data_IF_988989904780
#
_entry.id   IF_988989904780
#
_cell.length_a   1.000
_cell.length_b   1.000
_cell.length_c   1.000
_cell.angle_alpha   90.00
_cell.angle_beta   90.00
_cell.angle_gamma   90.00
#
_symmetry.space_group_name_H-M   'P 1'
#
loop_
_entity.id
_entity.type
_entity.pdbx_description
1 polymer ?
#
# COMPACT_ATOMS: atom_id res chain seq x y z
N UNK A 1 -24.77 -10.02 11.16
CA UNK A 1 -23.84 -9.18 10.61
C UNK A 1 -23.23 -8.33 11.44
N UNK A 2 -22.47 -8.37 12.56
CA UNK A 2 -21.68 -8.31 13.74
C UNK A 2 -21.40 -6.66 12.95
N UNK A 3 -21.94 -5.45 13.70
CA UNK A 3 -21.57 -3.73 12.68
C UNK A 3 -19.58 -3.71 13.70
N UNK A 4 -18.84 -3.84 12.49
CA UNK A 4 -17.24 -3.59 13.56
C UNK A 4 -16.52 -2.80 12.59
N UNK A 5 -15.54 -2.79 12.40
CA UNK A 5 -14.44 -1.85 11.42
C UNK A 5 -13.80 -2.47 11.08
N UNK A 6 -13.76 -3.13 9.52
CA UNK A 6 -13.18 -4.19 8.83
C UNK A 6 -12.40 -3.24 8.02
N UNK A 7 -10.74 -3.86 7.98
CA UNK A 7 -10.25 -3.64 7.13
C UNK A 7 -9.64 -4.90 6.15
N UNK A 8 -9.74 -4.53 5.11
CA UNK A 8 -9.74 -4.88 3.51
C UNK A 8 -8.28 -4.48 2.96
N UNK A 9 -7.90 -5.53 2.77
CA UNK A 9 -6.77 -5.15 1.72
C UNK A 9 -7.01 -5.28 0.08
N UNK A 10 -7.13 -3.84 -0.27
CA UNK A 10 -7.12 -4.16 -1.74
C UNK A 10 -5.79 -4.10 -2.50
N UNK A 11 -6.14 -4.82 -3.40
CA UNK A 11 -5.25 -4.92 -4.78
C UNK A 11 -5.03 -3.20 -5.27
N UNK A 12 -3.69 -2.80 -4.98
CA UNK A 12 -3.23 -1.06 -4.85
C UNK A 12 -3.91 -0.57 -7.30
N UNK A 13 -4.56 -0.95 -7.31
CA UNK A 13 -4.66 -0.39 -8.71
C UNK A 13 -5.76 0.80 -9.13
N UNK A 14 -6.97 0.57 -7.48
CA UNK A 14 -7.82 1.62 -7.36
C UNK A 14 -7.66 2.96 -6.56
N UNK A 15 -7.79 4.04 -6.62
CA UNK A 15 -7.43 4.50 -5.49
C UNK A 15 -9.37 4.61 -4.94
N UNK A 16 -9.22 4.41 -3.92
CA UNK A 16 -10.67 4.21 -3.41
C UNK A 16 -11.32 5.55 -2.86
N UNK A 17 -11.62 6.18 -3.31
CA UNK A 17 -12.22 7.81 -3.27
C UNK A 17 -12.75 7.89 -1.97
N UNK A 18 -12.21 8.98 -1.51
CA UNK A 18 -12.29 9.11 0.36
C UNK A 18 -14.03 9.12 0.85
N UNK A 19 -14.93 9.28 0.36
CA UNK A 19 -16.00 9.57 0.43
C UNK A 19 -16.82 7.98 0.04
N UNK A 20 -16.33 7.14 -0.57
CA UNK A 20 -16.90 5.74 -1.22
C UNK A 20 -17.05 5.24 -0.05
N UNK A 21 -18.22 4.76 0.52
CA UNK A 21 -18.61 3.53 1.42
C UNK A 21 -18.76 2.18 0.31
N UNK A 22 -17.55 1.11 0.77
CA UNK A 22 -17.61 -0.35 0.37
C UNK A 22 -19.44 -0.70 0.78
N UNK A 23 -19.79 -1.59 -0.34
CA UNK A 23 -20.73 -2.28 -0.12
C UNK A 23 -20.69 -3.67 0.88
N UNK A 24 -19.44 -4.34 0.97
CA UNK A 24 -19.10 -4.87 1.75
C UNK A 24 -18.11 -4.87 1.86
N UNK A 25 -17.09 -5.56 3.27
CA UNK A 25 -15.85 -5.36 3.63
C UNK A 25 -15.51 -6.74 4.18
N UNK A 26 -14.56 -7.44 4.41
CA UNK A 26 -14.00 -8.61 4.88
C UNK A 26 -12.97 -7.90 6.12
N UNK A 27 -12.75 -8.90 6.99
CA UNK A 27 -11.42 -8.37 7.94
C UNK A 27 -10.16 -8.90 7.46
N UNK A 28 -9.31 -8.38 7.81
CA UNK A 28 -7.81 -9.10 6.90
C UNK A 28 -7.07 -9.37 8.46
N UNK A 29 -6.35 -10.06 8.66
CA UNK A 29 -5.85 -11.07 9.60
C UNK A 29 -4.60 -9.95 9.23
N UNK A 30 -3.88 -9.78 7.97
CA UNK A 30 -2.62 -9.67 7.26
C UNK A 30 -2.34 -9.36 6.05
N UNK A 31 -1.46 -8.26 5.92
CA UNK A 31 -0.87 -7.99 4.87
C UNK A 31 0.66 -8.34 4.10
N UNK A 32 0.24 -8.31 2.73
CA UNK A 32 2.09 -8.87 2.48
C UNK A 32 2.72 -7.87 1.43
N UNK A 33 3.93 -7.77 1.52
CA UNK A 33 4.24 -6.85 0.87
C UNK A 33 6.36 -7.32 0.48
N UNK A 34 6.27 -7.43 -0.75
CA UNK A 34 7.38 -7.51 -1.82
C UNK A 34 8.02 -6.48 -2.23
N UNK A 35 9.27 -6.61 -1.80
CA UNK A 35 10.37 -5.06 -2.03
C UNK A 35 11.69 -5.35 -2.27
N UNK A 36 12.72 -4.87 -2.73
CA UNK A 36 14.19 -5.09 -3.21
C UNK A 36 14.73 -4.37 -2.20
N UNK A 37 15.94 -4.47 -1.81
CA UNK A 37 16.93 -3.78 -1.37
C UNK A 37 16.80 -2.58 -2.10
N UNK A 38 16.71 -1.67 -0.70
CA UNK A 38 17.03 -0.03 -0.76
C UNK A 38 16.18 0.47 -1.52
N UNK A 39 14.69 0.43 -1.75
CA UNK A 39 13.52 0.60 -1.77
C UNK A 39 12.94 1.37 -0.59
N UNK A 40 12.06 1.72 -1.42
CA UNK A 40 10.59 2.34 -0.89
C UNK A 40 9.71 1.79 -1.19
N UNK A 41 8.49 0.53 -0.14
CA UNK A 41 7.60 0.07 -0.63
C UNK A 41 6.65 -0.11 0.04
N UNK A 42 5.24 0.08 -0.19
CA UNK A 42 4.38 0.42 0.99
C UNK A 42 3.08 -0.75 0.28
N UNK A 43 2.36 -1.16 1.93
CA UNK A 43 0.74 -1.48 1.65
C UNK A 43 -0.16 -0.64 2.30
N UNK A 44 -1.35 -1.37 2.08
CA UNK A 44 -2.49 -0.16 2.20
C UNK A 44 -3.30 -0.98 2.70
N UNK A 45 -4.05 -0.41 3.57
CA UNK A 45 -5.56 -1.26 4.37
C UNK A 45 -6.50 -0.07 4.47
N UNK A 46 -7.52 -0.39 4.16
CA UNK A 46 -8.77 0.70 4.00
C UNK A 46 -9.69 0.62 5.52
N UNK A 47 -9.73 1.38 6.05
CA UNK A 47 -10.37 1.67 7.52
C UNK A 47 -11.25 2.35 6.98
N UNK A 48 -12.82 1.61 7.30
CA UNK A 48 -14.20 1.67 6.41
C UNK A 48 -14.73 1.90 8.08
N UNK A 49 -15.79 3.19 8.64
CA UNK A 49 -16.67 3.40 9.18
C UNK A 49 -18.06 3.50 8.61
N UNK A 50 -18.43 2.34 9.80
CA UNK A 50 -19.85 2.44 9.21
C UNK A 50 -20.99 2.63 10.01
N UNK A 51 -20.71 3.62 11.56
CA UNK A 51 -21.44 4.33 11.98
C UNK A 51 -21.85 5.42 11.11
N UNK A 52 -22.94 6.33 12.09
CA UNK A 52 -23.12 7.05 11.74
C UNK A 52 -22.90 8.44 12.44
N UNK A 53 -22.01 8.27 13.34
CA UNK A 53 -20.91 9.04 14.07
C UNK A 53 -19.41 9.37 13.77
N UNK A 54 -18.56 10.08 13.54
CA UNK A 54 -17.19 9.93 13.26
C UNK A 54 -16.49 9.14 14.59
N UNK A 55 -15.19 8.63 13.88
CA UNK A 55 -14.58 7.83 14.75
C UNK A 55 -13.03 8.39 14.66
N UNK A 56 -12.79 8.54 15.98
CA UNK A 56 -11.22 8.87 16.48
C UNK A 56 -10.35 7.05 16.62
N UNK A 57 -9.26 6.95 15.44
CA UNK A 57 -8.72 6.20 15.73
C UNK A 57 -6.86 6.38 16.57
N UNK A 58 -6.61 5.44 17.16
CA UNK A 58 -5.12 5.23 17.47
C UNK A 58 -4.53 4.17 16.57
N UNK A 59 -3.72 4.24 15.94
CA UNK A 59 -2.66 3.58 14.69
C UNK A 59 -1.37 3.27 15.26
N UNK A 60 -0.58 2.36 15.79
CA UNK A 60 0.43 1.97 16.28
C UNK A 60 1.31 0.76 16.14
N UNK A 61 2.49 0.60 15.58
CA UNK A 61 2.95 -1.09 15.97
C UNK A 61 2.89 -1.59 17.36
N UNK A 62 2.41 -2.61 16.93
CA UNK A 62 2.17 -3.39 18.33
C UNK A 62 2.89 -4.90 18.21
N UNK A 63 4.29 -4.72 18.02
CA UNK A 63 5.48 -6.25 17.82
C UNK A 63 5.09 -7.13 18.77
N UNK A 64 5.30 -6.48 19.77
CA UNK A 64 4.92 -7.37 21.60
C UNK A 64 6.03 -8.26 21.77
N UNK A 65 5.96 -9.09 22.71
CA UNK A 65 6.59 -10.35 22.74
C UNK A 65 6.73 -11.28 21.47
N UNK A 66 7.66 -11.62 20.95
CA UNK A 66 7.92 -12.39 19.49
C UNK A 66 7.89 -13.69 20.05
N UNK A 67 7.61 -14.79 19.92
CA UNK A 67 8.08 -16.45 19.70
C UNK A 67 9.55 -16.40 19.48
N UNK A 68 10.19 -17.64 19.76
CA UNK A 68 11.42 -17.74 19.58
C UNK A 68 11.51 -18.10 17.66
N UNK A 69 10.40 -18.88 17.03
CA UNK A 69 10.00 -18.74 15.60
C UNK A 69 9.43 -18.05 14.96
N UNK A 70 9.58 -16.40 15.71
CA UNK A 70 8.84 -15.45 15.17
C UNK A 70 9.70 -15.16 13.84
N UNK A 71 9.12 -14.62 12.59
CA UNK A 71 10.03 -13.92 11.77
C UNK A 71 10.56 -12.27 12.74
N UNK A 72 11.86 -12.54 12.16
CA UNK A 72 12.09 -10.81 12.38
C UNK A 72 11.42 -9.67 12.26
N UNK A 73 11.80 -8.94 13.50
CA UNK A 73 11.02 -7.83 13.45
C UNK A 73 11.40 -6.83 12.27
N UNK A 74 10.22 -6.08 11.30
CA UNK A 74 11.10 -4.69 10.94
C UNK A 74 11.67 -3.75 12.40
N UNK A 75 12.43 -3.15 11.51
CA UNK A 75 13.18 -1.97 12.61
C UNK A 75 12.22 -0.71 12.82
N UNK A 76 12.40 0.30 13.91
CA UNK A 76 11.11 1.38 14.19
C UNK A 76 11.18 2.04 12.97
N UNK A 77 12.72 2.71 12.51
CA UNK A 77 12.59 3.55 11.56
C UNK A 77 12.62 3.17 10.09
N UNK A 78 12.52 1.69 9.82
CA UNK A 78 11.92 1.06 8.87
C UNK A 78 10.73 1.33 8.20
N UNK A 79 9.83 1.38 9.33
CA UNK A 79 8.52 1.69 9.10
C UNK A 79 7.85 2.66 9.16
N UNK A 80 7.19 3.40 8.30
CA UNK A 80 6.56 4.62 8.43
C UNK A 80 4.55 4.67 8.32
N UNK A 81 4.26 4.97 9.03
CA UNK A 81 2.86 5.03 8.74
C UNK A 81 2.11 6.24 8.41
N UNK A 82 1.22 6.20 7.02
CA UNK A 82 0.64 7.49 6.72
C UNK A 82 -0.58 7.17 6.49
N UNK A 83 -1.92 8.36 6.43
CA UNK A 83 -3.08 7.87 6.07
C UNK A 83 -3.47 8.69 5.04
N UNK A 84 -4.17 8.63 3.85
CA UNK A 84 -4.70 9.47 2.80
C UNK A 84 -5.94 10.17 3.48
N UNK A 85 -5.48 11.62 2.85
CA UNK A 85 -6.27 12.61 3.39
C UNK A 85 -6.80 13.24 1.80
N UNK A 86 -8.39 13.29 2.02
CA UNK A 86 -8.84 14.01 0.64
C UNK A 86 -8.19 15.27 0.58
N UNK A 87 -8.00 15.19 -0.88
CA UNK A 87 -8.01 16.69 -0.81
C UNK A 87 -9.09 17.23 -2.09
N UNK A 88 -9.79 18.42 -1.94
CA UNK A 88 -10.89 19.08 -2.28
C UNK A 88 -9.81 19.42 -4.09
N UNK A 89 -10.64 19.05 -5.20
CA UNK A 89 -10.39 18.77 -6.69
C UNK A 89 -10.72 19.95 -7.13
N UNK A 90 -10.76 21.16 -8.22
CA UNK A 90 -11.71 22.15 -8.99
C UNK A 90 -12.74 21.13 -9.82
N UNK A 91 -13.78 21.22 -9.48
CA UNK A 91 -14.91 20.77 -10.48
C UNK A 91 -14.86 18.91 -10.74
N UNK A 92 -14.00 18.10 -9.50
CA UNK A 92 -14.21 17.07 -9.63
C UNK A 92 -14.46 16.51 -7.86
N UNK A 93 -14.77 15.00 -8.16
CA UNK A 93 -14.93 14.54 -6.55
C UNK A 93 -13.50 14.57 -5.96
N UNK A 94 -13.60 14.72 -4.89
CA UNK A 94 -12.04 15.02 -3.95
C UNK A 94 -11.03 13.24 -4.45
N UNK A 95 -9.94 13.50 -4.59
CA UNK A 95 -8.95 12.37 -4.94
C UNK A 95 -8.16 12.19 -3.16
N UNK A 96 -8.04 11.10 -3.01
CA UNK A 96 -7.30 10.80 -1.77
C UNK A 96 -5.81 10.61 -1.91
N UNK A 97 -5.46 11.74 -2.29
CA UNK A 97 -3.94 12.46 -2.94
C UNK A 97 -2.40 12.81 -1.97
N UNK A 98 -3.21 13.42 -0.72
CA UNK A 98 -1.89 13.60 0.37
C UNK A 98 -1.81 12.42 1.00
N UNK A 99 -0.70 11.84 1.31
CA UNK A 99 -0.22 11.01 2.03
C UNK A 99 0.61 11.37 3.62
N UNK A 100 0.09 12.34 4.07
CA UNK A 100 0.77 12.65 5.14
C UNK A 100 1.66 11.47 6.14
N UNK A 101 2.32 11.62 6.88
CA UNK A 101 3.16 11.01 8.11
C UNK A 101 1.96 10.83 9.37
N UNK A 102 1.79 9.75 9.88
CA UNK A 102 0.67 10.15 11.51
C UNK A 102 1.87 10.63 12.20
N UNK A 103 1.28 11.42 12.94
CA UNK A 103 2.17 11.97 14.32
C UNK A 103 2.17 11.16 15.15
N UNK A 104 2.93 11.69 16.16
CA UNK A 104 3.58 11.15 17.18
C UNK A 104 2.45 10.58 18.03
N UNK A 105 1.18 10.79 18.09
CA UNK A 105 0.56 10.08 18.90
C UNK A 105 -0.39 9.08 18.02
N UNK A 106 -0.54 9.12 16.48
CA UNK A 106 -0.41 8.41 16.05
C UNK A 106 -2.13 8.55 15.44
N UNK A 107 -2.64 9.55 15.37
CA UNK A 107 -4.05 9.74 15.49
C UNK A 107 -4.98 9.77 14.43
N UNK A 108 -6.04 9.26 13.64
CA UNK A 108 -6.39 9.37 12.69
C UNK A 108 -8.07 9.50 12.60
N UNK A 109 -8.52 10.73 11.93
CA UNK A 109 -9.99 10.81 12.45
C UNK A 109 -10.81 10.15 11.44
N UNK A 110 -11.61 9.36 11.69
CA UNK A 110 -12.30 8.86 10.35
C UNK A 110 -14.03 9.38 10.31
N UNK A 111 -14.04 10.36 9.10
CA UNK A 111 -15.84 10.38 9.33
C UNK A 111 -16.94 9.92 9.43
N UNK A 112 -18.06 9.75 9.83
CA UNK A 112 -19.29 8.95 9.31
C UNK A 112 -19.50 8.89 8.29
N UNK A 113 -19.79 7.36 8.08
CA UNK A 113 -19.87 6.74 6.48
C UNK A 113 -18.68 6.79 5.75
N UNK A 114 -17.28 6.61 6.12
CA UNK A 114 -16.45 7.25 5.03
C UNK A 114 -15.61 6.25 5.48
N UNK A 115 -14.24 5.74 4.52
CA UNK A 115 -13.14 5.17 4.81
C UNK A 115 -11.92 6.14 4.64
N UNK A 116 -10.78 5.64 4.99
CA UNK A 116 -9.56 6.06 4.70
C UNK A 116 -8.65 5.18 4.52
N UNK A 117 -7.29 5.22 3.80
CA UNK A 117 -6.68 4.65 3.39
C UNK A 117 -5.24 4.66 4.48
N UNK A 118 -4.88 3.81 4.81
CA UNK A 118 -3.84 3.42 5.88
C UNK A 118 -3.01 3.29 5.29
N UNK A 119 -1.74 4.15 5.30
CA UNK A 119 -0.68 3.29 4.64
C UNK A 119 0.68 2.99 5.10
N UNK A 120 0.95 1.69 4.96
CA UNK A 120 2.27 1.22 5.90
C UNK A 120 3.44 1.17 4.86
N UNK A 121 4.63 2.20 4.79
CA UNK A 121 5.65 2.33 4.07
C UNK A 121 6.88 1.79 4.70
N UNK A 122 7.44 0.99 3.82
CA UNK A 122 8.79 0.58 4.34
C UNK A 122 10.23 1.42 3.71
N UNK A 123 10.98 1.44 4.34
CA UNK A 123 12.18 1.72 3.84
C UNK A 123 12.95 0.70 4.31
N UNK A 124 13.93 -0.11 2.56
CA UNK A 124 14.57 -0.94 2.79
C UNK A 124 15.49 -0.87 2.64
N UNK A 125 16.10 0.54 2.77
CA UNK A 125 17.66 0.61 3.09
C UNK A 125 18.17 0.04 4.35
N UNK A 126 19.44 -0.27 4.45
CA UNK A 126 19.95 -1.18 5.16
C UNK A 126 19.68 -2.38 5.96
N UNK A 127 18.32 -2.60 5.22
CA UNK A 127 17.74 -3.94 5.50
C UNK A 127 18.76 -5.19 4.83
N UNK A 128 18.84 -6.29 5.43
CA UNK A 128 19.04 -7.54 4.51
C UNK A 128 18.01 -8.53 4.09
N UNK A 129 18.78 -9.16 2.89
CA UNK A 129 17.44 -9.76 1.78
C UNK A 129 16.49 -10.55 2.97
N UNK A 130 15.31 -10.98 3.08
CA UNK A 130 14.69 -11.91 4.11
C UNK A 130 13.49 -11.75 4.16
N UNK A 131 12.71 -12.34 5.74
CA UNK A 131 11.68 -12.23 5.11
C UNK A 131 11.54 -11.21 7.03
N UNK A 132 10.53 -10.25 7.03
CA UNK A 132 10.41 -9.44 7.85
C UNK A 132 8.69 -9.92 8.17
N UNK A 133 8.21 -9.04 9.60
CA UNK A 133 7.00 -9.14 10.33
C UNK A 133 7.13 -7.78 11.21
N UNK A 134 5.94 -6.73 10.79
CA UNK A 134 5.45 -6.00 12.06
C UNK A 134 3.83 -6.21 12.24
N UNK A 135 3.22 -6.12 12.99
CA UNK A 135 2.10 -6.07 13.60
C UNK A 135 1.23 -4.68 14.05
N UNK A 136 0.36 -4.20 13.49
CA UNK A 136 -0.25 -3.04 13.20
C UNK A 136 -1.38 -3.04 14.90
N UNK A 137 -1.74 -2.02 15.45
CA UNK A 137 -2.67 -1.68 16.18
C UNK A 137 -3.94 -0.84 15.79
N UNK A 138 -4.31 -1.29 15.46
CA UNK A 138 -5.83 -0.13 15.38
C UNK A 138 -6.81 0.01 16.55
N UNK A 139 -6.69 0.87 17.46
CA UNK A 139 -7.48 1.15 18.62
C UNK A 139 -8.53 2.15 18.36
N UNK A 140 -9.72 2.00 18.61
CA UNK A 140 -10.74 3.03 18.86
C UNK A 140 -10.57 3.63 19.87
N UNK A 141 -11.18 4.95 19.86
CA UNK A 141 -10.93 6.08 21.21
C UNK A 141 -11.64 6.71 21.57
N UNK A 142 -12.70 6.78 20.28
CA UNK A 142 -13.85 7.48 20.47
C UNK A 142 -14.99 6.17 20.14
N UNK A 143 -15.36 5.44 20.10
CA UNK A 143 -16.50 4.36 19.47
C UNK A 143 -17.24 3.83 20.58
N UNK A 144 -18.13 3.15 20.33
CA UNK A 144 -19.22 2.69 21.05
C UNK A 144 -18.65 1.15 21.20
N UNK A 145 -19.01 0.39 22.50
CA UNK A 145 -17.79 -0.61 23.25
C UNK A 145 -18.51 -2.16 21.79
N UNK A 146 -19.16 -1.84 21.19
CA UNK A 146 -18.52 -3.17 20.28
C UNK A 146 -17.72 -2.80 19.00
N UNK A 147 -17.20 -1.89 18.96
CA UNK A 147 -15.80 -1.53 18.09
C UNK A 147 -14.50 -1.70 18.74
N UNK A 148 -13.94 -3.19 18.62
CA UNK A 148 -13.11 -3.49 19.70
C UNK A 148 -11.50 -2.92 18.82
N UNK A 149 -10.48 -3.18 19.31
CA UNK A 149 -9.39 -3.09 18.75
C UNK A 149 -8.73 -4.07 17.93
N UNK A 150 -8.24 -3.55 16.78
CA UNK A 150 -7.69 -4.81 15.80
C UNK A 150 -6.18 -4.48 15.31
N UNK A 151 -5.83 -6.26 15.18
CA UNK A 151 -4.30 -6.07 14.89
C UNK A 151 -4.16 -7.19 13.29
N UNK A 152 -3.33 -6.03 12.73
CA UNK A 152 -3.06 -6.32 11.02
C UNK A 152 -1.15 -6.78 11.03
N UNK A 153 -1.29 -7.88 11.09
CA UNK A 153 0.07 -8.21 10.56
C UNK A 153 0.87 -7.64 9.11
N UNK A 154 1.82 -7.33 9.22
CA UNK A 154 2.38 -7.22 8.07
C UNK A 154 3.35 -8.09 7.48
N UNK A 155 3.79 -8.73 6.65
CA UNK A 155 4.61 -9.31 6.05
C UNK A 155 5.25 -9.18 4.70
N UNK A 156 6.45 -8.78 5.55
CA UNK A 156 7.46 -8.19 4.19
C UNK A 156 8.97 -9.42 3.77
N UNK A 157 8.60 -9.29 2.32
CA UNK A 157 9.41 -10.14 1.82
C UNK A 157 10.64 -8.99 1.04
N UNK A 158 11.89 -9.45 1.28
CA UNK A 158 13.05 -8.20 1.04
C UNK A 158 13.81 -9.35 -0.14
N UNK A 159 14.04 -8.83 -1.36
CA UNK A 159 15.16 -9.25 -2.55
C UNK A 159 16.34 -8.62 -2.57
N UNK A 160 17.84 -9.31 -3.01
CA UNK A 160 18.46 -8.74 -3.19
C UNK A 160 18.63 -7.66 -4.81
N UNK A 161 17.32 -7.95 -5.66
CA UNK A 161 17.45 -7.66 -7.10
C UNK A 161 16.74 -6.13 -7.10
N UNK A 162 18.23 -5.55 -7.68
CA UNK A 162 18.14 -4.33 -8.76
C UNK A 162 19.55 -4.25 -9.79
N UNK A 163 19.37 -5.10 -10.97
CA UNK A 163 20.20 -5.06 -12.05
C UNK A 163 20.87 -3.66 -11.70
N UNK A 164 22.07 -3.66 -11.33
CA UNK A 164 23.53 -2.89 -10.74
C UNK A 164 23.35 -2.04 -12.67
N UNK A 165 23.48 -2.88 -14.19
CA UNK A 165 23.87 -2.37 -15.51
C UNK A 165 22.27 -2.64 -16.16
N UNK A 166 21.15 -1.35 -16.13
CA UNK A 166 20.03 -1.34 -17.00
C UNK A 166 20.48 -0.47 -18.18
N UNK A 167 19.52 -1.02 -19.11
CA UNK A 167 19.82 -0.42 -20.78
C UNK A 167 19.55 0.87 -20.50
N UNK A 168 18.95 1.35 -19.58
CA UNK A 168 18.05 2.66 -19.61
C UNK A 168 18.55 3.70 -18.00
N UNK A 169 18.94 4.66 -18.94
CA UNK A 169 19.51 5.50 -17.18
C UNK A 169 18.13 6.11 -16.66
N UNK A 170 17.17 5.82 -16.70
CA UNK A 170 15.73 5.83 -16.02
C UNK A 170 14.94 4.56 -16.02
N UNK A 171 14.39 4.23 -14.81
CA UNK A 171 13.83 3.10 -14.34
C UNK A 171 12.22 3.26 -13.85
N UNK A 172 11.57 3.11 -14.02
CA UNK A 172 10.25 2.35 -13.29
C UNK A 172 9.74 0.92 -13.51
N UNK A 173 9.85 0.86 -11.38
CA UNK A 173 9.28 -0.38 -11.48
C UNK A 173 8.26 -0.52 -10.92
N UNK A 174 7.20 -1.21 -11.50
CA UNK A 174 5.64 -1.49 -11.78
C UNK A 174 5.92 -2.78 -11.07
N UNK A 175 4.73 -3.47 -9.87
CA UNK A 175 4.95 -4.44 -9.93
C UNK A 175 3.18 -5.07 -10.24
N UNK A 176 3.98 -6.02 -11.23
CA UNK A 176 2.29 -7.10 -11.47
C UNK A 176 2.63 -8.40 -10.64
N UNK A 177 1.34 -8.27 -10.36
CA UNK A 177 1.32 -9.63 -8.92
C UNK A 177 0.71 -10.92 -10.25
N UNK A 178 1.72 -11.16 -10.97
CA UNK A 178 1.35 -12.40 -11.76
C UNK A 178 1.31 -14.01 -10.67
N UNK A 179 0.62 -15.10 -10.78
CA UNK A 179 0.73 -15.81 -9.60
C UNK A 179 2.09 -16.91 -9.58
N UNK A 180 2.11 -17.45 -8.35
CA UNK A 180 3.31 -18.27 -7.97
C UNK A 180 3.94 -18.72 -9.43
N UNK A 181 5.35 -18.74 -9.29
CA UNK A 181 5.80 -20.11 -8.74
C UNK A 181 7.20 -20.72 -8.26
N UNK A 182 7.62 -21.58 -7.55
CA UNK A 182 8.07 -21.82 -6.44
C UNK A 182 9.78 -21.95 -6.43
N UNK A 183 10.22 -22.20 -8.08
CA UNK A 183 11.54 -22.15 -8.21
C UNK A 183 12.08 -20.25 -9.09
N UNK A 184 12.78 -19.96 -7.87
CA UNK A 184 13.55 -18.85 -8.55
C UNK A 184 14.86 -19.27 -9.03
N UNK A 185 14.60 -18.59 -10.71
CA UNK A 185 15.31 -18.35 -11.34
C UNK A 185 15.41 -16.43 -12.06
N UNK A 186 16.17 -15.93 -11.93
CA UNK A 186 16.22 -14.63 -12.61
C UNK A 186 15.84 -14.44 -13.85
N UNK A 187 14.96 -15.30 -14.51
CA UNK A 187 14.35 -15.30 -15.71
C UNK A 187 12.46 -14.75 -15.50
N UNK A 188 12.51 -15.04 -13.83
CA UNK A 188 11.18 -14.46 -13.93
C UNK A 188 10.90 -13.48 -12.81
N UNK A 189 11.97 -12.98 -12.56
CA UNK A 189 11.75 -11.53 -11.86
C UNK A 189 12.17 -10.52 -13.11
N UNK A 190 12.43 -11.11 -14.80
CA UNK A 190 12.26 -9.47 -15.79
C UNK A 190 11.36 -9.51 -16.09
N UNK A 191 10.06 -10.43 -15.84
CA UNK A 191 8.74 -10.58 -16.01
C UNK A 191 7.71 -9.11 -14.33
N UNK A 192 8.52 -9.20 -13.91
CA UNK A 192 8.03 -8.44 -12.36
C UNK A 192 8.21 -6.86 -12.86
N UNK A 193 9.59 -6.64 -13.77
CA UNK A 193 10.25 -5.54 -14.11
C UNK A 193 9.63 -4.97 -15.15
N UNK A 194 8.18 -4.62 -15.80
CA UNK A 194 7.76 -3.82 -16.29
C UNK A 194 8.87 -2.64 -16.74
N UNK A 195 9.94 -2.67 -18.00
CA UNK A 195 10.43 -2.05 -18.64
C UNK A 195 9.43 -1.43 -19.52
N UNK A 196 8.75 0.01 -18.69
CA UNK A 196 8.31 0.89 -19.63
C UNK A 196 9.07 1.73 -20.93
N UNK A 197 9.54 0.73 -22.04
CA UNK A 197 10.00 1.24 -23.35
C UNK A 197 8.98 2.22 -23.79
N UNK A 198 9.29 3.35 -23.30
CA UNK A 198 8.60 4.66 -24.05
C UNK A 198 9.33 4.35 -25.26
N UNK A 199 8.68 3.67 -26.45
CA UNK A 199 9.43 4.31 -27.67
C UNK A 199 9.95 5.45 -27.98
N UNK A 200 11.84 5.95 -28.00
CA UNK A 200 11.87 6.91 -28.72
C UNK A 200 10.14 7.74 -29.21
N UNK A 201 10.20 8.97 -28.99
CA UNK A 201 9.41 9.92 -30.40
C UNK A 201 10.24 10.03 -31.77
N UNK A 202 10.09 9.03 -32.73
CA UNK A 202 10.80 9.27 -33.62
C UNK A 202 11.09 7.44 -34.29
N UNK A 203 10.18 6.57 -34.42
CA UNK A 203 10.51 5.80 -35.74
C UNK A 203 9.05 5.06 -36.37
N UNK A 204 8.86 6.92 -37.02
CA UNK A 204 7.67 6.28 -38.51
C UNK A 204 6.89 5.05 -37.96
N UNK A 205 5.20 5.42 -38.01
CA UNK A 205 4.13 5.07 -38.59
C UNK A 205 3.75 5.80 -39.75
N UNK A 206 4.15 4.84 -40.61
CA UNK A 206 3.23 5.46 -41.78
C UNK A 206 2.12 5.77 -41.82
N UNK A 207 1.08 7.04 -41.55
CA UNK A 207 0.23 7.04 -41.50
C UNK A 207 -0.42 8.63 -41.39
N UNK A 208 0.36 9.52 -42.07
CA UNK A 208 -0.26 10.58 -42.81
C UNK A 208 -0.38 11.30 -44.03
N UNK A 209 -0.40 10.13 -44.75
CA UNK A 209 -0.85 10.07 -46.66
C UNK A 209 -2.75 10.04 -46.93
N UNK A 210 -3.11 11.13 -45.79
CA UNK A 210 -4.50 11.28 -46.47
C UNK A 210 -4.99 12.67 -45.80
N UNK A 211 -4.75 13.66 -46.32
CA UNK A 211 -5.06 14.80 -46.21
C UNK A 211 -4.80 15.93 -46.84
N UNK A 212 -4.62 15.80 -48.36
CA UNK A 212 -4.87 17.04 -49.18
C UNK A 212 -4.90 16.25 -50.66
N UNK A 213 -6.10 16.50 -50.75
CA UNK A 213 -6.83 15.85 -52.23
C UNK A 213 -7.84 17.09 -52.39
N UNK A 214 -7.66 18.33 -52.82
CA UNK A 214 -8.13 19.08 -53.37
C UNK A 214 -7.62 20.35 -53.88
#
# INVERSE_FOLDING_TARGET
MVPGVLARSWRSRENCPPAEVPKTANSIDSIGLTACRNQHAAAVVNVTNWLKTPLLFRVSRDDGERGADALPALPLEAVTLRYAVPLPAPRKEALADALPRLDGAGLMHLPAGQTRQLWVAVNTAGLSPGRYSTRLKIQPLTAPGRCTTQRVGVDVRLWTCIPTKHPLDIFLCEYERTGRDERGSLQSLRELVHNCLIPPPGRGESGLQQLDSS
#
